data_IF_828633820978
#
_entry.id   IF_828633820978
#
_cell.length_a   1.000
_cell.length_b   1.000
_cell.length_c   1.000
_cell.angle_alpha   90.00
_cell.angle_beta   90.00
_cell.angle_gamma   90.00
#
_symmetry.space_group_name_H-M   'P 1'
#
loop_
_entity.id
_entity.type
_entity.pdbx_description
1 polymer ?
#
# COMPACT_ATOMS: atom_id res chain seq x y z
N UNK A 1 36.65 12.56 -48.18
CA UNK A 1 36.62 12.78 -47.94
C UNK A 1 35.96 11.86 -47.11
N UNK A 2 35.64 11.67 -46.56
CA UNK A 2 35.82 10.90 -45.66
C UNK A 2 35.12 10.28 -45.16
N UNK A 3 35.56 9.82 -44.72
CA UNK A 3 34.73 9.22 -43.64
C UNK A 3 34.35 8.20 -43.47
N UNK A 4 34.28 8.55 -42.65
CA UNK A 4 34.21 7.88 -42.24
C UNK A 4 33.48 7.42 -41.27
N UNK A 5 33.57 7.48 -41.00
CA UNK A 5 33.60 6.37 -40.04
C UNK A 5 32.91 5.74 -39.35
N UNK A 6 33.39 5.90 -38.96
CA UNK A 6 32.67 5.20 -38.53
C UNK A 6 32.32 4.55 -37.84
N UNK A 7 32.28 4.16 -37.35
CA UNK A 7 32.20 3.87 -36.37
C UNK A 7 31.82 3.30 -35.77
N UNK A 8 31.62 3.14 -36.01
CA UNK A 8 31.61 2.09 -34.75
C UNK A 8 30.63 1.85 -33.92
N UNK A 9 30.80 1.35 -34.07
CA UNK A 9 30.59 1.10 -33.17
C UNK A 9 30.52 0.56 -31.89
N UNK A 10 30.46 0.53 -32.27
CA UNK A 10 29.76 -0.07 -31.56
C UNK A 10 29.58 -0.47 -30.72
N UNK A 11 29.50 -0.81 -30.12
CA UNK A 11 29.38 -0.95 -29.15
C UNK A 11 28.51 -1.63 -28.62
N UNK A 12 29.20 -1.49 -28.52
CA UNK A 12 28.68 -2.16 -27.93
C UNK A 12 27.86 -2.50 -26.99
N UNK A 13 28.29 -2.67 -26.85
CA UNK A 13 27.68 -3.02 -25.93
C UNK A 13 27.26 -3.41 -25.00
N UNK A 14 27.85 -3.35 -25.12
CA UNK A 14 26.68 -3.88 -24.18
C UNK A 14 27.39 -4.36 -23.85
N UNK A 15 27.15 -3.71 -23.48
CA UNK A 15 26.68 -4.62 -22.88
C UNK A 15 26.28 -5.11 -21.68
N UNK A 16 26.04 -5.12 -22.19
CA UNK A 16 25.75 -4.88 -21.24
C UNK A 16 25.42 -5.03 -20.38
N UNK A 17 25.31 -5.79 -21.12
CA UNK A 17 24.73 -6.23 -20.20
C UNK A 17 24.80 -6.68 -19.48
N UNK A 18 25.00 -6.51 -19.19
CA UNK A 18 24.87 -6.81 -18.13
C UNK A 18 24.11 -7.36 -17.31
N UNK A 19 24.17 -6.75 -17.71
CA UNK A 19 23.92 -6.85 -16.68
C UNK A 19 23.26 -7.49 -16.05
N UNK A 20 23.38 -7.59 -16.79
CA UNK A 20 22.21 -7.62 -15.86
C UNK A 20 21.75 -8.25 -15.90
N UNK A 21 22.52 -8.51 -15.59
CA UNK A 21 22.05 -9.74 -14.86
C UNK A 21 21.90 -9.78 -14.12
N UNK A 22 22.21 -8.96 -13.54
CA UNK A 22 21.77 -9.31 -12.79
C UNK A 22 20.94 -9.73 -11.97
N UNK A 23 21.25 -9.54 -11.97
CA UNK A 23 20.19 -9.62 -11.59
C UNK A 23 19.79 -9.68 -11.42
N UNK A 24 19.24 -10.70 -11.69
CA UNK A 24 18.91 -11.41 -11.02
C UNK A 24 18.73 -11.81 -10.39
N UNK A 25 19.10 -12.12 -10.06
CA UNK A 25 18.33 -12.74 -9.05
C UNK A 25 17.95 -12.62 -8.78
N UNK A 26 18.07 -12.51 -8.60
CA UNK A 26 17.38 -12.83 -7.95
C UNK A 26 16.83 -13.41 -7.20
N UNK A 27 16.89 -13.52 -7.84
CA UNK A 27 16.09 -13.97 -6.93
C UNK A 27 15.39 -14.34 -7.24
N UNK A 28 15.52 -14.95 -6.84
CA UNK A 28 14.88 -15.08 -6.84
C UNK A 28 13.62 -15.95 -6.54
N UNK A 29 13.72 -15.78 -6.58
CA UNK A 29 12.87 -16.28 -6.38
C UNK A 29 11.89 -16.56 -6.16
N UNK A 30 12.29 -16.79 -6.29
CA UNK A 30 11.61 -17.14 -6.11
C UNK A 30 10.25 -17.23 -6.16
N UNK A 31 10.21 -17.59 -6.69
CA UNK A 31 9.80 -17.82 -6.20
C UNK A 31 9.05 -18.15 -6.97
N UNK A 32 8.37 -18.44 -6.87
CA UNK A 32 7.55 -18.91 -6.86
C UNK A 32 6.62 -18.98 -7.63
N UNK A 33 6.03 -18.84 -7.85
CA UNK A 33 5.20 -19.49 -7.91
C UNK A 33 4.63 -19.58 -8.53
N UNK A 34 3.98 -19.34 -9.15
CA UNK A 34 3.61 -19.39 -9.82
C UNK A 34 2.47 -19.56 -10.55
N UNK A 35 2.35 -19.10 -10.63
CA UNK A 35 1.54 -18.82 -11.02
C UNK A 35 1.75 -18.53 -12.30
N UNK A 36 1.35 -18.22 -12.64
CA UNK A 36 0.76 -18.44 -13.91
C UNK A 36 -0.26 -16.96 -14.28
N UNK A 37 -0.61 -16.91 -15.06
CA UNK A 37 -0.76 -15.78 -15.73
C UNK A 37 -0.03 -14.84 -15.76
N UNK A 38 -0.11 -13.64 -15.96
CA UNK A 38 0.75 -12.62 -16.13
C UNK A 38 0.94 -11.87 -15.00
N UNK A 39 2.07 -10.90 -14.70
CA UNK A 39 2.12 -9.94 -13.76
C UNK A 39 0.50 -9.25 -13.08
N UNK A 40 0.53 -9.69 -11.52
CA UNK A 40 -1.02 -9.19 -10.90
C UNK A 40 -0.59 -8.26 -9.51
N UNK A 41 -1.16 -7.89 -9.29
CA UNK A 41 -0.87 -7.56 -8.02
C UNK A 41 -1.04 -7.42 -7.36
N UNK A 42 -0.30 -8.08 -5.86
CA UNK A 42 0.11 -8.43 -4.53
C UNK A 42 -1.24 -8.37 -4.04
N UNK A 43 -1.47 -9.47 -3.03
CA UNK A 43 -2.58 -9.77 -2.12
C UNK A 43 -2.96 -8.48 -1.26
N UNK A 44 -1.40 -7.75 -0.83
CA UNK A 44 -1.86 -6.84 0.05
C UNK A 44 -0.26 -6.09 0.42
N UNK A 45 -0.63 -4.81 0.52
CA UNK A 45 0.35 -3.58 0.80
C UNK A 45 1.19 -3.61 2.09
N UNK A 46 2.44 -3.76 2.58
CA UNK A 46 2.53 -3.10 4.08
C UNK A 46 3.69 -2.04 4.06
N UNK A 47 3.37 -0.93 4.58
CA UNK A 47 4.08 0.29 4.00
C UNK A 47 5.47 0.32 3.91
N UNK A 48 6.48 0.74 3.46
CA UNK A 48 8.05 0.54 3.34
C UNK A 48 8.53 0.18 5.19
N UNK A 49 8.37 1.04 6.01
CA UNK A 49 8.76 1.41 7.36
C UNK A 49 8.05 0.39 8.06
N UNK A 50 7.19 -0.37 7.60
CA UNK A 50 6.39 -1.46 8.98
C UNK A 50 6.63 -2.92 8.00
N UNK A 51 6.73 -3.61 9.54
CA UNK A 51 7.15 -4.84 9.20
C UNK A 51 6.56 -5.67 10.16
N UNK A 52 5.50 -6.80 9.44
CA UNK A 52 4.33 -7.56 10.38
C UNK A 52 5.93 -8.84 11.03
N UNK A 53 5.27 -9.44 12.56
CA UNK A 53 5.77 -10.40 13.32
C UNK A 53 5.39 -11.27 12.09
N UNK A 54 5.90 -12.65 12.47
CA UNK A 54 5.40 -13.95 12.00
C UNK A 54 3.82 -14.43 12.12
N UNK A 55 3.72 -14.11 13.66
CA UNK A 55 2.56 -14.23 13.70
C UNK A 55 1.43 -13.21 13.72
N UNK A 56 1.58 -11.87 13.06
CA UNK A 56 1.08 -11.01 12.38
C UNK A 56 0.30 -11.11 11.18
N UNK A 57 1.97 -11.72 10.12
CA UNK A 57 1.84 -12.09 9.18
C UNK A 57 0.38 -13.00 8.69
N UNK A 58 0.87 -13.99 9.54
CA UNK A 58 -0.01 -15.47 10.09
C UNK A 58 -1.43 -14.97 9.69
N UNK A 59 -2.10 -14.03 10.67
CA UNK A 59 -3.25 -13.69 10.86
C UNK A 59 -3.87 -12.67 9.66
N UNK A 60 -2.61 -12.27 9.49
CA UNK A 60 -3.36 -11.08 8.35
C UNK A 60 -3.66 -11.30 7.18
N UNK A 61 -2.19 -12.61 6.42
CA UNK A 61 -3.15 -13.19 5.57
C UNK A 61 -4.12 -13.99 5.25
N UNK A 62 -4.37 -14.43 6.27
CA UNK A 62 -5.86 -15.51 6.30
C UNK A 62 -7.20 -14.27 6.17
N UNK A 63 -7.08 -13.23 7.10
CA UNK A 63 -8.05 -11.91 6.59
C UNK A 63 -7.58 -11.58 5.23
N UNK A 64 -7.18 -11.23 4.89
CA UNK A 64 -6.46 -10.99 3.24
C UNK A 64 -7.44 -11.98 2.61
N UNK A 65 -6.99 -13.46 2.73
CA UNK A 65 -7.41 -14.32 1.71
C UNK A 65 -9.33 -14.44 2.16
N UNK A 66 -9.98 -14.12 3.07
CA UNK A 66 -11.20 -14.05 3.58
C UNK A 66 -11.92 -12.99 2.51
N UNK A 67 -11.38 -11.70 2.56
CA UNK A 67 -12.00 -10.71 2.18
C UNK A 67 -12.13 -10.75 0.53
N UNK A 68 -11.16 -11.30 -0.25
CA UNK A 68 -11.08 -11.51 -1.72
C UNK A 68 -11.31 -9.60 -2.64
N UNK A 69 -10.55 -9.17 -1.94
CA UNK A 69 -10.62 -7.35 -2.22
C UNK A 69 -10.22 -7.01 -3.96
N UNK A 70 -11.02 -6.96 -5.02
CA UNK A 70 -10.10 -6.55 -5.97
C UNK A 70 -8.90 -5.82 -6.19
N UNK A 71 -8.52 -5.17 -5.36
CA UNK A 71 -7.46 -4.01 -5.04
C UNK A 71 -6.57 -4.71 -3.96
N UNK A 72 -4.79 -4.47 -4.19
CA UNK A 72 -4.47 -4.66 -2.79
C UNK A 72 -5.16 -4.11 -1.70
N UNK A 73 -5.07 -4.95 -0.57
CA UNK A 73 -5.29 -4.21 0.66
C UNK A 73 -4.38 -3.76 1.43
N UNK A 74 -4.36 -2.28 1.94
CA UNK A 74 -3.48 -1.66 2.67
C UNK A 74 -3.35 -2.28 4.04
N UNK A 75 -1.96 -2.46 4.28
CA UNK A 75 -2.14 -2.33 6.35
C UNK A 75 -1.26 -1.58 6.56
N UNK A 76 -1.93 -1.12 8.34
CA UNK A 76 -1.61 -0.29 8.53
C UNK A 76 -1.79 -0.75 10.12
N UNK A 77 -0.40 -0.38 10.57
CA UNK A 77 0.06 -0.78 11.76
C UNK A 77 -0.16 0.44 12.70
N UNK A 78 -1.58 0.64 13.90
CA UNK A 78 -1.46 1.65 14.33
C UNK A 78 -0.34 2.10 15.07
N UNK A 79 0.08 3.38 14.94
CA UNK A 79 1.11 4.36 15.78
C UNK A 79 0.93 5.13 16.50
N UNK A 80 1.76 5.91 17.20
CA UNK A 80 1.34 6.96 18.11
C UNK A 80 0.66 8.56 17.19
N UNK A 81 1.50 8.20 15.88
CA UNK A 81 0.93 9.35 15.15
C UNK A 81 -0.27 9.18 14.52
N UNK A 82 -0.77 7.95 14.63
CA UNK A 82 -2.24 8.08 13.87
C UNK A 82 -3.37 8.12 15.08
N UNK A 83 -2.87 7.87 16.17
CA UNK A 83 -3.73 7.67 17.31
C UNK A 83 -3.99 8.72 18.88
N UNK A 84 -2.70 9.63 18.48
CA UNK A 84 -2.38 10.29 19.98
C UNK A 84 -3.38 11.75 19.29
N UNK A 85 -3.99 12.26 20.24
CA UNK A 85 -4.63 13.43 20.27
C UNK A 85 -4.41 14.56 19.12
N UNK A 86 -3.03 14.81 19.71
CA UNK A 86 -2.83 16.18 18.90
C UNK A 86 -1.96 15.98 17.78
N UNK A 87 -1.81 14.48 17.18
CA UNK A 87 -1.29 14.46 15.54
C UNK A 87 -2.30 13.53 14.86
N UNK A 88 -3.51 13.35 15.80
CA UNK A 88 -4.40 12.09 14.72
C UNK A 88 -4.22 12.15 13.34
N UNK A 89 -3.94 12.01 12.61
CA UNK A 89 -4.07 11.75 11.35
C UNK A 89 -2.75 10.36 10.42
N UNK A 90 -3.96 10.30 9.38
CA UNK A 90 -2.94 8.38 8.57
C UNK A 90 -2.46 9.36 7.24
N UNK A 91 -1.39 8.81 7.76
CA UNK A 91 -0.49 8.85 5.49
C UNK A 91 -0.52 7.84 5.19
N UNK A 92 -1.03 7.54 4.16
CA UNK A 92 -0.98 6.52 3.09
C UNK A 92 0.60 6.49 2.50
N UNK A 93 1.24 5.40 2.89
CA UNK A 93 2.24 4.70 1.91
C UNK A 93 2.21 5.69 0.37
N UNK A 94 3.49 6.15 0.12
CA UNK A 94 3.74 7.23 -1.16
C UNK A 94 3.65 5.86 -2.30
N UNK A 95 4.12 4.46 -2.29
CA UNK A 95 3.85 3.52 -3.23
C UNK A 95 2.36 3.02 -3.72
N UNK A 96 1.54 3.42 -2.35
CA UNK A 96 0.55 2.73 -2.30
C UNK A 96 -0.53 3.98 -2.95
N UNK A 97 0.07 5.05 -2.58
CA UNK A 97 -0.88 5.83 -2.98
C UNK A 97 -0.94 6.55 -4.29
N UNK A 98 0.30 6.32 -4.66
CA UNK A 98 0.47 6.67 -6.04
C UNK A 98 -0.16 5.88 -7.39
N UNK A 99 -0.08 4.14 -6.70
CA UNK A 99 -0.89 3.10 -7.76
C UNK A 99 -2.50 2.86 -7.47
N UNK A 100 -2.84 3.48 -6.21
CA UNK A 100 -4.05 3.51 -5.92
C UNK A 100 -5.17 4.56 -5.60
N UNK A 101 -4.54 5.76 -5.01
CA UNK A 101 -5.39 6.31 -5.25
C UNK A 101 -5.59 7.70 -5.84
N UNK A 102 -6.56 8.47 -5.91
CA UNK A 102 -6.94 9.55 -7.22
C UNK A 102 -5.69 10.44 -6.26
N UNK A 103 -4.88 11.71 -7.02
CA UNK A 103 -4.11 12.35 -6.72
C UNK A 103 -4.52 14.04 -6.63
N UNK A 104 -6.01 13.97 -5.43
CA UNK A 104 -6.70 15.06 -5.57
C UNK A 104 -7.40 15.22 -4.09
N UNK A 105 -7.46 16.09 -3.42
CA UNK A 105 -7.83 16.36 -2.04
C UNK A 105 -9.89 16.10 -2.49
N UNK A 106 -10.20 15.16 -1.28
CA UNK A 106 -11.58 14.89 -1.58
C UNK A 106 -11.70 14.26 -0.08
N UNK A 107 -13.18 13.86 0.02
CA UNK A 107 -13.82 13.05 0.82
C UNK A 107 -13.52 11.55 0.72
N UNK A 108 -12.74 11.14 1.34
CA UNK A 108 -12.54 9.34 1.96
C UNK A 108 -13.71 9.17 2.72
N UNK A 109 -14.49 7.81 2.01
CA UNK A 109 -15.72 6.92 3.32
C UNK A 109 -14.81 5.95 3.42
N UNK A 110 -14.90 5.90 4.79
CA UNK A 110 -14.05 4.82 5.69
C UNK A 110 -15.84 4.08 6.07
N UNK A 111 -16.03 2.76 6.14
CA UNK A 111 -17.05 1.90 6.19
C UNK A 111 -16.25 0.82 7.41
N UNK A 112 -16.77 0.64 8.41
CA UNK A 112 -16.11 -0.46 9.26
C UNK A 112 -17.77 -0.91 10.03
N UNK A 113 -17.55 -2.09 9.91
CA UNK A 113 -18.66 -2.98 10.52
C UNK A 113 -20.19 -2.56 10.67
N UNK A 114 -20.33 -1.68 8.81
CA UNK A 114 -21.82 -1.04 8.88
C UNK A 114 -21.81 -0.04 9.10
N UNK A 115 -20.54 0.34 9.49
CA UNK A 115 -20.78 2.13 9.84
C UNK A 115 -19.84 3.29 9.01
N UNK A 116 -20.48 4.13 8.60
CA UNK A 116 -19.61 5.04 7.88
C UNK A 116 -19.08 5.78 8.64
N UNK A 117 -18.15 6.76 8.34
CA UNK A 117 -17.29 7.58 7.87
C UNK A 117 -16.92 8.90 7.61
N UNK A 118 -16.99 9.68 7.35
CA UNK A 118 -16.30 10.88 6.08
C UNK A 118 -15.17 11.39 7.05
N UNK A 119 -13.71 11.31 6.07
CA UNK A 119 -12.94 11.79 6.38
C UNK A 119 -11.98 12.58 5.16
N UNK A 120 -11.67 14.06 6.02
CA UNK A 120 -10.82 14.53 4.62
C UNK A 120 -9.29 13.94 4.45
N UNK A 121 -9.51 13.76 2.87
CA UNK A 121 -8.29 13.24 2.58
C UNK A 121 -7.27 14.38 1.80
N UNK A 122 -6.02 14.90 2.48
CA UNK A 122 -5.59 16.11 1.99
C UNK A 122 -4.28 15.90 1.50
N UNK A 123 -3.85 16.61 0.17
CA UNK A 123 -2.53 16.29 -0.10
C UNK A 123 -1.35 17.36 0.57
N UNK A 124 -0.29 16.98 0.84
CA UNK A 124 0.70 17.81 1.40
C UNK A 124 1.86 17.50 0.38
N UNK A 125 3.02 18.13 0.30
CA UNK A 125 4.54 18.19 -0.20
C UNK A 125 3.68 17.82 -1.81
N UNK A 126 2.75 18.38 -2.60
CA UNK A 126 2.14 17.69 -3.88
C UNK A 126 2.22 16.26 -3.58
N UNK A 127 2.40 15.79 -3.09
CA UNK A 127 2.24 13.88 -3.46
C UNK A 127 2.05 13.21 -2.17
N UNK A 128 1.82 13.52 -1.36
CA UNK A 128 1.85 13.16 0.12
C UNK A 128 0.38 12.96 0.78
N UNK A 129 -0.45 11.59 0.72
CA UNK A 129 -1.87 11.40 0.99
C UNK A 129 -2.14 11.24 2.69
N UNK A 130 -2.77 12.25 3.32
CA UNK A 130 -3.08 12.01 4.81
C UNK A 130 -4.81 11.92 5.02
N UNK A 131 -5.35 11.28 5.44
CA UNK A 131 -6.67 11.24 6.20
C UNK A 131 -6.36 12.19 7.65
N UNK A 132 -7.34 13.49 7.53
CA UNK A 132 -7.49 14.23 8.68
C UNK A 132 -8.52 14.33 9.50
N UNK A 133 -9.64 15.64 8.86
CA UNK A 133 -10.83 15.22 9.36
C UNK A 133 -11.38 14.34 9.23
N UNK A 134 -12.44 13.65 10.28
CA UNK A 134 -13.04 12.20 10.78
C UNK A 134 -12.37 11.31 10.97
N UNK A 135 -10.61 11.25 10.72
CA UNK A 135 -10.01 9.89 11.57
C UNK A 135 -9.75 10.03 12.99
N UNK A 136 -9.75 11.24 13.61
CA UNK A 136 -10.01 11.22 14.71
C UNK A 136 -11.29 10.81 15.52
N UNK A 137 -12.12 10.97 14.86
CA UNK A 137 -13.40 10.05 15.14
C UNK A 137 -13.23 8.66 14.78
N UNK A 138 -13.21 8.32 13.83
CA UNK A 138 -12.82 6.98 13.63
C UNK A 138 -12.28 6.13 14.33
N UNK A 139 -11.19 6.60 14.85
CA UNK A 139 -10.12 6.04 15.73
C UNK A 139 -10.99 5.80 17.13
N UNK A 140 -11.53 6.69 17.72
CA UNK A 140 -12.20 6.64 18.64
C UNK A 140 -13.26 5.96 18.83
N UNK A 141 -14.03 5.84 17.62
CA UNK A 141 -16.02 4.97 17.79
C UNK A 141 -15.40 3.47 17.63
N UNK A 142 -14.18 3.45 16.86
CA UNK A 142 -13.33 1.77 16.38
C UNK A 142 -12.93 1.46 17.74
N UNK A 143 -12.56 2.11 19.08
CA UNK A 143 -11.60 2.33 19.78
C UNK A 143 -9.92 1.30 19.64
N UNK A 144 -9.05 2.24 18.75
CA UNK A 144 -8.30 1.66 18.02
C UNK A 144 -7.33 2.20 18.93
N UNK A 145 -6.11 1.24 19.25
CA UNK A 145 -4.93 1.65 20.18
C UNK A 145 -3.63 0.86 19.46
N UNK A 146 -2.54 1.36 20.16
CA UNK A 146 -1.32 1.00 19.64
C UNK A 146 -1.07 -0.71 19.40
N UNK A 147 -0.61 -1.08 18.14
CA UNK A 147 -0.35 -2.21 17.69
C UNK A 147 -1.36 -2.77 16.97
N UNK A 148 -2.70 -2.34 16.91
CA UNK A 148 -3.78 -2.76 16.07
C UNK A 148 -3.49 -2.46 15.05
N UNK A 149 -4.08 -3.28 13.86
CA UNK A 149 -3.82 -3.28 12.64
C UNK A 149 -4.45 -3.18 11.76
N UNK A 150 -5.00 -1.90 10.93
CA UNK A 150 -5.81 -2.10 9.85
C UNK A 150 -5.70 -2.32 8.89
N UNK A 151 -6.66 -3.14 7.98
CA UNK A 151 -6.71 -3.56 6.73
C UNK A 151 -7.88 -2.86 5.85
N UNK A 152 -6.94 -1.46 5.14
CA UNK A 152 -7.98 -1.02 4.30
C UNK A 152 -8.35 -1.92 3.01
N UNK A 153 -9.42 -1.87 2.82
CA UNK A 153 -9.95 -2.07 1.05
C UNK A 153 -10.51 -1.19 0.58
N UNK A 154 -9.94 -1.22 -0.94
CA UNK A 154 -10.75 0.37 -1.61
C UNK A 154 -11.95 -0.60 -2.26
N UNK A 155 -13.02 0.11 -1.98
CA UNK A 155 -13.84 -0.18 -2.85
C UNK A 155 -14.40 0.15 -4.12
N UNK A 156 -14.58 -0.26 -5.24
CA UNK A 156 -14.90 0.06 -6.64
C UNK A 156 -16.42 0.26 -6.83
N UNK A 157 -17.11 0.67 -7.77
CA UNK A 157 -17.88 1.55 -8.15
C UNK A 157 -18.77 2.33 -6.83
N UNK A 158 -17.90 3.13 -6.62
CA UNK A 158 -18.73 3.68 -5.36
C UNK A 158 -18.77 4.76 -6.22
N UNK A 159 -19.59 5.69 -5.39
CA UNK A 159 -19.97 7.59 -6.17
C UNK A 159 -18.51 7.84 -5.29
N UNK A 160 -18.41 7.55 -4.71
CA UNK A 160 -17.41 8.47 -3.32
C UNK A 160 -16.12 7.78 -3.43
N UNK A 161 -14.48 7.99 -3.11
CA UNK A 161 -13.73 7.19 -2.63
C UNK A 161 -13.76 6.56 -1.58
N UNK A 162 -14.08 5.35 -1.35
CA UNK A 162 -14.78 4.63 -0.37
C UNK A 162 -13.48 3.12 0.40
N UNK A 163 -13.06 3.39 1.42
CA UNK A 163 -12.46 2.11 1.61
C UNK A 163 -13.60 1.27 3.09
N UNK A 164 -13.26 -0.05 2.99
CA UNK A 164 -13.74 -1.18 4.15
C UNK A 164 -12.61 -1.33 4.89
N UNK A 165 -12.98 -1.02 6.42
CA UNK A 165 -11.85 -1.01 7.24
C UNK A 165 -12.27 -2.33 8.27
N UNK A 166 -10.90 -3.26 8.21
CA UNK A 166 -11.18 -4.40 8.78
C UNK A 166 -9.91 -3.96 9.47
N UNK A 167 -10.37 -4.69 11.29
CA UNK A 167 -9.65 -4.07 12.16
C UNK A 167 -9.31 -5.28 12.66
N UNK A 168 -7.76 -5.71 13.11
CA UNK A 168 -7.58 -6.88 14.04
C UNK A 168 -6.79 -6.11 15.28
N UNK A 169 -7.27 -6.77 16.39
CA UNK A 169 -6.80 -6.19 17.81
C UNK A 169 -5.47 -6.96 18.19
N UNK A 170 -5.08 -5.94 18.75
CA UNK A 170 -3.29 -6.33 18.56
C UNK A 170 -3.42 -7.81 19.53
N UNK A 171 -4.63 -7.90 20.33
CA UNK A 171 -4.73 -9.29 21.32
C UNK A 171 -4.51 -10.46 20.71
N UNK A 172 -4.90 -10.75 19.33
CA UNK A 172 -5.08 -11.33 18.42
C UNK A 172 -3.86 -12.31 17.84
N UNK A 173 -2.90 -11.08 18.28
CA UNK A 173 -1.06 -11.78 17.93
C UNK A 173 -0.06 -12.46 18.84
#
# INVERSE_FOLDING_TARGET
MASPVHIKEEPTDGQHVSSESSMKEISDGSLNNNDSGGPSDPPYIVPSRSCLSRSQKKIVEAKVRAIQSEAPIYIVIMKSSSIVVSKQMLEFGAHYAAAYLPAREQTMVLQCKGKIWNTDMVIRNGHRLFLRGGWPKFVCDNGLRLGDICLFQLKKNESKLTMEVHVISREEF
#
